data_IF_314328579911
#
_entry.id   IF_314328579911
#
_cell.length_a   1.000
_cell.length_b   1.000
_cell.length_c   1.000
_cell.angle_alpha   90.00
_cell.angle_beta   90.00
_cell.angle_gamma   90.00
#
_symmetry.space_group_name_H-M   'P 1'
#
loop_
_entity.id
_entity.type
_entity.pdbx_description
1 polymer ?
#
# COMPACT_ATOMS: atom_id res chain seq x y z
N UNK A 1 32.23 6.08 -2.76
CA UNK A 1 31.90 4.77 -4.01
C UNK A 1 31.00 4.24 -3.07
N UNK A 2 30.10 4.06 -2.68
CA UNK A 2 28.91 2.75 -2.05
C UNK A 2 28.60 1.84 -3.26
N UNK A 3 29.46 1.23 -3.77
CA UNK A 3 29.00 0.24 -4.30
C UNK A 3 28.24 -1.32 -3.47
N UNK A 4 28.12 -1.31 -2.15
CA UNK A 4 27.73 -2.42 -1.43
C UNK A 4 26.42 -2.33 -0.85
N UNK A 5 25.34 -0.68 -0.86
CA UNK A 5 24.48 -0.63 -0.20
C UNK A 5 23.36 -0.85 -1.26
N UNK A 6 22.25 -1.63 -0.87
CA UNK A 6 20.56 -1.68 -2.04
C UNK A 6 19.98 -0.75 -2.18
N UNK A 7 20.06 0.20 -1.15
CA UNK A 7 19.48 1.59 -1.23
C UNK A 7 20.75 3.04 -1.13
N UNK A 8 20.37 3.85 -2.39
CA UNK A 8 21.52 4.82 -2.09
C UNK A 8 20.62 6.21 -2.52
N UNK A 9 20.30 7.01 -0.95
CA UNK A 9 19.72 8.17 -1.02
C UNK A 9 20.90 8.99 -0.24
N UNK A 10 21.50 9.86 -0.78
CA UNK A 10 22.30 10.95 -0.32
C UNK A 10 21.96 12.54 -1.03
N UNK A 11 20.88 12.79 -1.20
CA UNK A 11 20.43 14.10 -1.50
C UNK A 11 18.88 14.05 -2.59
N UNK A 12 18.74 14.80 -2.01
CA UNK A 12 17.21 15.14 -2.60
C UNK A 12 17.16 15.79 -3.88
N UNK A 13 17.84 16.15 -4.55
CA UNK A 13 17.92 16.95 -5.92
C UNK A 13 19.10 16.87 -6.61
N UNK A 14 19.59 15.21 -6.44
CA UNK A 14 20.65 14.38 -7.33
C UNK A 14 19.72 13.83 -8.42
N UNK A 15 20.11 12.91 -9.29
CA UNK A 15 18.83 11.92 -10.21
C UNK A 15 18.52 11.13 -9.75
N UNK A 16 17.31 10.95 -9.78
CA UNK A 16 16.58 10.13 -8.99
C UNK A 16 16.58 8.78 -10.03
N UNK A 17 16.96 7.70 -9.36
CA UNK A 17 17.08 6.22 -9.76
C UNK A 17 16.33 5.19 -9.91
N UNK A 18 15.24 5.35 -8.50
CA UNK A 18 14.40 4.17 -8.65
C UNK A 18 13.55 5.42 -7.14
N UNK A 19 12.16 5.10 -7.50
CA UNK A 19 11.28 5.49 -6.59
C UNK A 19 9.94 4.50 -5.98
N UNK A 20 9.59 4.68 -5.24
CA UNK A 20 8.43 4.03 -4.99
C UNK A 20 7.03 4.75 -4.75
N UNK A 21 5.83 4.52 -5.60
CA UNK A 21 4.59 4.99 -5.52
C UNK A 21 3.57 4.18 -5.00
N UNK A 22 2.18 4.66 -4.56
CA UNK A 22 1.03 4.07 -4.11
C UNK A 22 -0.11 4.69 -5.07
N UNK A 23 -0.34 3.83 -5.93
CA UNK A 23 -1.10 4.09 -6.90
C UNK A 23 -2.53 4.12 -5.99
N UNK A 24 -3.64 5.16 -6.44
CA UNK A 24 -4.78 5.22 -5.43
C UNK A 24 -5.95 4.29 -6.00
N UNK A 25 -6.67 3.62 -4.87
CA UNK A 25 -7.03 2.32 -5.19
C UNK A 25 -8.64 2.45 -4.17
N UNK A 26 -8.79 1.24 -3.69
CA UNK A 26 -10.62 1.15 -3.20
C UNK A 26 -10.32 1.69 -2.22
N UNK A 27 -9.76 2.20 -1.13
CA UNK A 27 -9.63 3.43 -0.26
C UNK A 27 -10.15 4.26 -0.15
N UNK A 28 -9.85 5.35 -1.65
CA UNK A 28 -10.86 6.50 -1.76
C UNK A 28 -11.94 6.20 -1.87
N UNK A 29 -12.48 4.99 -1.87
CA UNK A 29 -14.17 4.88 -2.44
C UNK A 29 -14.92 4.81 -0.93
N UNK A 30 -13.63 4.46 0.33
CA UNK A 30 -14.36 4.72 1.67
C UNK A 30 -14.39 6.27 1.98
N UNK A 31 -13.86 6.93 1.74
CA UNK A 31 -13.63 8.69 2.09
C UNK A 31 -15.20 8.78 1.85
N UNK A 32 -15.93 9.69 2.91
CA UNK A 32 -17.81 9.84 3.26
C UNK A 32 -16.76 11.42 3.57
N UNK A 33 -17.90 12.17 3.49
CA UNK A 33 -17.92 13.58 4.24
C UNK A 33 -17.59 13.45 5.79
N UNK A 34 -18.33 12.54 6.74
CA UNK A 34 -18.21 12.05 7.61
C UNK A 34 -17.32 11.58 8.40
N UNK A 35 -16.07 11.14 7.29
CA UNK A 35 -15.04 10.46 8.02
C UNK A 35 -13.20 11.22 7.44
N UNK A 36 -13.42 12.17 6.21
CA UNK A 36 -12.45 12.75 5.41
C UNK A 36 -11.61 13.31 6.04
N UNK A 37 -11.76 13.80 7.31
CA UNK A 37 -11.51 15.09 8.19
C UNK A 37 -10.52 14.04 9.19
N UNK A 38 -11.14 12.72 9.35
CA UNK A 38 -10.51 11.97 10.59
C UNK A 38 -9.32 11.14 9.84
N UNK A 39 -9.66 10.99 8.28
CA UNK A 39 -8.43 10.27 7.05
C UNK A 39 -7.73 11.57 7.03
N UNK A 40 -7.16 12.59 6.79
CA UNK A 40 -6.74 13.38 6.22
C UNK A 40 -6.51 13.56 5.19
N UNK A 41 -7.74 13.84 5.00
CA UNK A 41 -8.36 14.53 3.34
C UNK A 41 -8.95 15.32 3.61
N UNK A 42 -8.53 16.71 2.54
CA UNK A 42 -9.11 18.02 2.67
C UNK A 42 -10.71 17.98 1.79
N UNK A 43 -10.90 17.14 0.71
CA UNK A 43 -11.62 16.81 -0.26
C UNK A 43 -12.08 15.38 -0.53
N UNK A 44 -13.38 15.14 -1.21
CA UNK A 44 -13.48 13.97 -1.47
C UNK A 44 -13.06 13.91 -2.95
N UNK A 45 -11.89 12.28 -2.72
CA UNK A 45 -11.26 12.64 -4.19
C UNK A 45 -12.15 11.76 -5.73
N UNK A 46 -12.28 11.71 -6.73
CA UNK A 46 -12.71 11.31 -7.61
C UNK A 46 -11.33 9.91 -8.06
N UNK A 47 -11.55 8.27 -7.59
CA UNK A 47 -10.81 7.97 -8.00
C UNK A 47 -9.76 7.55 -9.52
N UNK A 48 -10.89 7.39 -10.25
CA UNK A 48 -10.80 7.09 -11.72
C UNK A 48 -9.81 8.55 -12.23
N UNK A 49 -10.22 9.53 -12.09
CA UNK A 49 -9.27 10.94 -12.33
C UNK A 49 -8.24 10.84 -11.50
N UNK A 50 -7.83 10.58 -10.13
CA UNK A 50 -6.77 10.42 -9.37
C UNK A 50 -5.95 9.50 -10.06
N UNK A 51 -6.25 8.58 -10.48
CA UNK A 51 -5.84 7.25 -11.25
C UNK A 51 -4.81 7.83 -12.61
N UNK A 52 -5.85 8.33 -13.01
CA UNK A 52 -5.25 8.94 -14.71
C UNK A 52 -3.92 9.94 -14.33
N UNK A 53 -4.41 10.88 -12.99
CA UNK A 53 -3.34 11.52 -13.15
C UNK A 53 -1.53 11.16 -12.18
N UNK A 54 -2.11 10.32 -11.29
CA UNK A 54 -0.96 9.00 -11.02
C UNK A 54 -0.39 8.68 -11.90
N UNK A 55 -0.72 7.99 -13.17
CA UNK A 55 -0.53 7.43 -13.82
C UNK A 55 0.63 8.10 -14.85
N UNK A 56 0.13 9.32 -14.86
CA UNK A 56 1.08 10.36 -16.07
C UNK A 56 1.75 10.80 -15.53
N UNK A 57 2.05 11.11 -14.00
CA UNK A 57 3.31 10.84 -12.84
C UNK A 57 4.09 10.15 -13.20
N UNK A 58 3.69 8.57 -12.86
CA UNK A 58 4.24 7.61 -12.98
C UNK A 58 5.56 7.42 -14.59
N UNK A 59 4.74 7.99 -15.32
CA UNK A 59 4.84 7.78 -16.73
C UNK A 59 6.45 9.13 -16.91
N UNK A 60 5.95 10.04 -16.84
CA UNK A 60 6.90 11.66 -16.53
C UNK A 60 8.58 10.58 -15.80
N UNK A 61 8.49 10.25 -14.65
CA UNK A 61 9.47 9.51 -14.20
C UNK A 61 10.02 8.60 -14.83
N UNK A 62 9.29 7.47 -15.51
CA UNK A 62 9.74 6.77 -16.79
C UNK A 62 10.30 6.88 -17.47
N UNK A 63 9.60 7.82 -17.93
CA UNK A 63 10.48 8.55 -18.88
C UNK A 63 11.66 9.41 -18.78
N UNK A 64 11.91 10.04 -17.53
CA UNK A 64 13.32 10.59 -17.28
C UNK A 64 14.42 9.46 -16.81
N UNK A 65 13.50 7.92 -16.86
CA UNK A 65 14.77 7.08 -16.72
C UNK A 65 15.01 6.52 -15.23
N UNK A 66 13.72 6.39 -14.74
CA UNK A 66 13.91 6.39 -13.33
C UNK A 66 12.93 5.51 -13.04
N UNK A 67 13.44 4.19 -12.41
CA UNK A 67 12.61 2.84 -11.99
C UNK A 67 11.39 3.14 -10.83
N UNK A 68 9.86 2.95 -11.58
CA UNK A 68 9.05 3.41 -10.92
C UNK A 68 8.31 1.53 -10.10
N UNK A 69 8.96 1.56 -8.41
CA UNK A 69 8.29 0.57 -8.06
C UNK A 69 6.61 0.34 -7.49
N UNK A 70 5.66 0.13 -7.27
CA UNK A 70 4.72 0.33 -6.73
C UNK A 70 4.29 -0.36 -4.90
N UNK A 71 4.03 0.47 -4.18
CA UNK A 71 3.99 -0.33 -3.03
C UNK A 71 2.87 -1.56 -2.44
N UNK A 72 1.88 -0.97 -2.98
CA UNK A 72 1.08 -2.84 -2.99
C UNK A 72 1.89 -3.79 -4.18
N UNK A 73 2.68 -3.40 -4.99
CA UNK A 73 3.61 -4.99 -5.21
C UNK A 73 4.72 -5.83 -4.55
N UNK A 74 5.67 -4.54 -3.77
CA UNK A 74 6.14 -4.43 -2.82
C UNK A 74 6.03 -5.40 -1.68
N UNK A 75 4.49 -5.31 -1.42
CA UNK A 75 4.06 -5.29 -0.12
C UNK A 75 3.53 -6.86 -0.21
N UNK A 76 2.99 -7.14 -1.73
CA UNK A 76 2.41 -8.78 -2.16
C UNK A 76 3.73 -9.22 -1.97
N UNK A 77 4.81 -9.01 -3.09
CA UNK A 77 5.98 -9.39 -2.58
C UNK A 77 6.52 -10.52 -1.55
N UNK A 78 6.15 -9.29 -0.01
CA UNK A 78 6.78 -9.32 1.26
C UNK A 78 5.95 -10.66 1.75
N UNK A 79 4.91 -10.47 1.47
CA UNK A 79 3.60 -11.74 1.52
C UNK A 79 3.65 -12.55 1.56
N UNK A 80 4.19 -12.85 0.14
CA UNK A 80 4.67 -14.73 -0.50
C UNK A 80 5.12 -15.29 0.81
N UNK A 81 5.78 -14.52 1.76
CA UNK A 81 6.53 -15.64 3.04
C UNK A 81 5.80 -15.45 3.75
N UNK A 82 5.15 -16.85 4.26
CA UNK A 82 4.33 -17.40 5.03
C UNK A 82 4.38 -16.67 6.79
N UNK A 83 5.65 -16.91 6.84
CA UNK A 83 6.00 -16.24 8.88
C UNK A 83 6.01 -14.97 8.35
N UNK A 84 6.06 -14.36 7.48
CA UNK A 84 6.49 -12.33 7.60
C UNK A 84 4.90 -12.23 7.48
N UNK A 85 3.82 -12.80 6.82
CA UNK A 85 2.64 -12.48 6.65
C UNK A 85 1.72 -12.70 8.24
N UNK A 86 2.17 -13.87 8.40
CA UNK A 86 1.44 -13.99 9.87
C UNK A 86 1.65 -13.02 11.10
N UNK A 87 3.04 -12.65 11.10
CA UNK A 87 3.69 -11.59 12.20
C UNK A 87 2.77 -10.80 11.78
N UNK A 88 2.95 -10.10 10.38
CA UNK A 88 2.36 -8.87 10.10
C UNK A 88 0.86 -8.58 10.24
N UNK A 89 -0.16 -9.78 10.20
CA UNK A 89 -1.62 -9.77 10.08
C UNK A 89 -1.53 -10.00 11.97
N UNK A 90 -0.65 -10.12 12.78
CA UNK A 90 -0.86 -10.09 14.05
C UNK A 90 -0.71 -8.82 14.70
N UNK A 91 0.02 -8.43 14.10
CA UNK A 91 0.37 -6.88 14.65
C UNK A 91 -0.70 -5.81 13.78
N UNK A 92 -1.36 -6.23 12.44
CA UNK A 92 -2.14 -5.04 11.87
C UNK A 92 -3.70 -5.51 13.21
N UNK A 93 -3.89 -6.82 13.40
CA UNK A 93 -5.10 -6.64 14.49
C UNK A 93 -4.83 -6.43 15.89
N UNK A 94 -3.59 -6.24 16.23
CA UNK A 94 -3.73 -5.80 17.37
C UNK A 94 -3.45 -3.95 17.42
N UNK A 95 -3.21 -3.43 16.34
CA UNK A 95 -3.65 -2.34 16.07
C UNK A 95 -5.14 -1.78 15.59
N UNK A 96 -5.48 -2.54 15.54
CA UNK A 96 -7.01 -2.38 15.15
C UNK A 96 -7.96 -2.69 16.34
N UNK A 97 -7.45 -3.40 17.57
CA UNK A 97 -8.01 -3.65 18.40
C UNK A 97 -9.03 -4.58 18.56
N UNK A 98 -8.72 -5.63 17.38
CA UNK A 98 -9.51 -6.36 17.40
C UNK A 98 -9.74 -7.76 18.09
N UNK A 99 -10.52 -8.19 18.76
CA UNK A 99 -11.18 -8.78 19.64
C UNK A 99 -10.60 -10.23 19.20
N UNK A 100 -10.28 -11.22 20.00
CA UNK A 100 -9.65 -12.61 20.06
C UNK A 100 -10.30 -13.47 18.88
N UNK A 101 -11.77 -13.03 19.25
CA UNK A 101 -12.69 -14.54 17.93
C UNK A 101 -12.97 -13.36 16.61
N UNK A 102 -12.37 -12.54 16.83
CA UNK A 102 -12.60 -11.59 15.22
C UNK A 102 -11.07 -11.89 14.22
N UNK A 103 -9.95 -11.54 15.51
CA UNK A 103 -8.75 -12.02 15.11
C UNK A 103 -8.76 -13.33 14.44
N UNK A 104 -8.98 -14.64 15.30
CA UNK A 104 -8.67 -15.99 14.37
C UNK A 104 -9.66 -15.96 13.55
N UNK A 105 -10.58 -15.53 13.18
CA UNK A 105 -11.71 -16.21 11.84
C UNK A 105 -10.97 -14.81 10.74
N UNK A 106 -10.42 -13.59 11.00
CA UNK A 106 -10.23 -13.11 9.99
C UNK A 106 -8.59 -13.40 9.50
N UNK A 107 -7.65 -14.25 10.59
CA UNK A 107 -6.44 -14.42 10.24
C UNK A 107 -6.69 -16.16 9.18
N UNK A 108 -8.15 -16.93 9.59
CA UNK A 108 -8.01 -17.80 8.64
C UNK A 108 -8.53 -17.34 6.76
N UNK A 109 -9.38 -16.61 6.84
CA UNK A 109 -9.89 -16.14 5.50
C UNK A 109 -8.20 -15.04 5.05
N UNK A 110 -7.79 -14.50 5.62
CA UNK A 110 -6.01 -13.32 5.09
C UNK A 110 -5.27 -14.42 4.93
N UNK A 111 -5.56 -15.66 5.74
CA UNK A 111 -4.11 -16.64 5.27
C UNK A 111 -4.03 -16.90 3.90
N UNK A 112 -5.47 -17.71 3.43
CA UNK A 112 -6.01 -18.44 2.26
C UNK A 112 -5.91 -16.98 1.18
N UNK A 113 -6.15 -16.33 1.50
CA UNK A 113 -5.60 -14.71 0.02
C UNK A 113 -4.57 -15.11 -0.58
N UNK A 114 -4.59 -14.91 -2.04
CA UNK A 114 -3.61 -14.28 -3.12
C UNK A 114 -2.78 -13.12 -2.59
N UNK A 115 -1.44 -13.39 -2.29
CA UNK A 115 -0.72 -11.87 -1.72
C UNK A 115 -0.98 -10.39 -1.94
N UNK A 116 -1.61 -10.60 -3.63
CA UNK A 116 -2.04 -9.10 -4.20
C UNK A 116 -3.26 -8.71 -3.43
N UNK A 117 -3.86 -9.73 -3.83
CA UNK A 117 -5.53 -9.77 -2.77
C UNK A 117 -5.30 -9.00 -0.95
N UNK A 118 -4.62 -9.47 -0.45
CA UNK A 118 -4.16 -9.49 0.94
C UNK A 118 -3.42 -7.95 1.07
N UNK A 119 -2.34 -8.10 0.31
CA UNK A 119 -1.72 -6.53 0.37
C UNK A 119 -2.54 -5.33 -0.47
N UNK A 120 -3.94 -5.62 -0.92
CA UNK A 120 -5.15 -4.72 -1.46
C UNK A 120 -5.93 -4.12 -0.27
N UNK A 121 -6.02 -5.29 0.71
CA UNK A 121 -6.93 -5.35 1.91
C UNK A 121 -6.61 -4.37 2.85
N UNK A 122 -5.32 -5.08 3.06
CA UNK A 122 -4.69 -4.31 4.16
C UNK A 122 -4.15 -2.43 3.83
N UNK A 123 -4.07 -2.38 2.37
CA UNK A 123 -4.17 -0.92 2.30
C UNK A 123 -5.45 -0.26 2.17
N UNK A 124 -6.50 -1.18 1.49
CA UNK A 124 -7.60 -0.19 1.40
C UNK A 124 -9.29 -0.73 2.17
N UNK A 125 -8.31 -1.75 3.59
CA UNK A 125 -9.25 -1.67 4.63
C UNK A 125 -10.22 -3.33 3.88
N UNK A 126 -11.10 -3.94 5.04
CA UNK A 126 -11.32 -4.68 4.52
C UNK A 126 -13.10 -4.85 5.01
N UNK A 127 -14.15 -4.91 4.65
CA UNK A 127 -15.62 -5.19 5.13
C UNK A 127 -16.19 -6.29 4.49
N UNK A 128 -16.90 -7.09 5.58
CA UNK A 128 -17.47 -8.24 5.47
C UNK A 128 -18.89 -7.81 4.54
N UNK A 129 -18.92 -8.47 3.28
CA UNK A 129 -20.20 -8.07 2.77
C UNK A 129 -21.24 -8.89 3.31
#
# INVERSE_FOLDING_TARGET
MCQDKPFCVFSETGPLKQVMLHRPGNELNRLTINNMSDLLFDDLIWLEQAQREHDKFAEILRREGCEVLYFNECLAKVLEDKEVRESLLKSVFMLECLDRHLSEGLAEVFMDLPPIALASHLISGYSKE
#
